data_IF_879404490399
#
_entry.id   IF_879404490399
#
_cell.length_a   1.000
_cell.length_b   1.000
_cell.length_c   1.000
_cell.angle_alpha   90.00
_cell.angle_beta   90.00
_cell.angle_gamma   90.00
#
_symmetry.space_group_name_H-M   'P 1'
#
loop_
_entity.id
_entity.type
_entity.pdbx_description
1 polymer ?
#
# COMPACT_ATOMS: atom_id res chain seq x y z
N UNK A 1 3.10 28.90 73.45
CA UNK A 1 3.32 29.20 75.16
C UNK A 1 4.34 29.53 75.38
N UNK A 2 4.74 31.09 75.58
CA UNK A 2 5.83 31.71 76.22
C UNK A 2 5.83 31.59 77.47
N UNK A 3 7.74 31.80 77.75
CA UNK A 3 7.89 31.94 79.23
C UNK A 3 9.61 32.17 78.60
N UNK A 4 10.08 32.88 78.83
CA UNK A 4 10.52 33.94 79.56
C UNK A 4 11.44 33.60 80.97
N UNK A 5 12.92 34.28 80.81
CA UNK A 5 13.84 34.66 81.96
C UNK A 5 14.57 33.50 83.06
N UNK A 6 15.70 34.12 82.89
CA UNK A 6 16.47 34.13 84.29
C UNK A 6 18.02 34.28 83.91
N UNK A 7 18.60 36.07 83.92
CA UNK A 7 20.17 35.78 84.20
C UNK A 7 19.90 35.78 85.73
N UNK A 8 21.03 34.99 85.71
CA UNK A 8 22.57 35.63 86.92
C UNK A 8 23.87 35.05 86.83
N UNK A 9 24.54 36.33 87.07
CA UNK A 9 26.07 36.55 87.09
C UNK A 9 26.58 36.17 88.39
N UNK A 10 27.95 35.09 87.71
CA UNK A 10 28.99 35.28 89.06
C UNK A 10 30.16 35.13 88.24
N UNK A 11 30.83 36.08 88.62
CA UNK A 11 32.12 36.72 88.21
C UNK A 11 33.06 35.44 89.12
N UNK A 12 34.04 34.69 88.57
CA UNK A 12 35.47 34.55 89.04
C UNK A 12 36.45 34.39 88.67
N UNK A 13 37.50 35.13 88.32
CA UNK A 13 38.51 35.61 87.73
C UNK A 13 39.88 33.90 87.89
N UNK A 14 40.02 34.05 87.32
CA UNK A 14 41.77 32.77 87.46
C UNK A 14 42.16 31.83 86.66
N UNK A 15 43.21 32.55 85.62
CA UNK A 15 43.86 31.26 85.14
C UNK A 15 44.54 31.71 83.32
N UNK A 16 45.12 32.41 83.19
CA UNK A 16 46.00 33.03 82.32
C UNK A 16 47.18 31.62 81.70
N UNK A 17 46.04 30.63 81.01
CA UNK A 17 46.67 29.60 79.95
C UNK A 17 46.73 29.83 78.57
N UNK A 18 48.15 30.06 78.32
CA UNK A 18 48.28 30.39 76.91
C UNK A 18 48.09 29.48 76.27
N UNK A 19 46.75 29.44 75.50
CA UNK A 19 46.32 28.17 74.04
C UNK A 19 47.64 28.47 73.11
N UNK A 20 48.72 27.60 72.93
CA UNK A 20 49.41 27.34 72.24
C UNK A 20 48.07 27.55 70.59
N UNK A 21 48.92 28.24 69.78
CA UNK A 21 47.89 27.87 68.56
C UNK A 21 49.06 27.29 67.76
N UNK A 22 48.77 26.11 67.38
CA UNK A 22 49.52 25.06 67.06
C UNK A 22 49.52 25.10 65.07
N UNK A 23 50.44 25.92 64.51
CA UNK A 23 50.40 26.12 63.53
C UNK A 23 50.16 24.85 63.14
N UNK A 24 48.98 24.35 62.09
CA UNK A 24 49.12 23.29 60.96
C UNK A 24 49.93 23.30 59.68
N UNK A 25 50.77 22.77 59.89
CA UNK A 25 51.61 22.61 59.09
C UNK A 25 51.29 21.86 57.69
N UNK A 26 50.52 22.01 57.37
CA UNK A 26 49.46 21.16 56.06
C UNK A 26 50.87 20.86 55.30
N UNK A 27 50.67 19.48 55.70
CA UNK A 27 51.94 18.43 54.67
C UNK A 27 51.57 18.29 53.21
N UNK A 28 52.89 18.91 52.36
CA UNK A 28 52.66 19.11 51.15
C UNK A 28 51.67 17.77 50.45
N UNK A 29 52.11 16.68 50.87
CA UNK A 29 51.99 15.45 50.75
C UNK A 29 50.29 15.50 50.76
N UNK A 30 49.54 16.39 51.82
CA UNK A 30 48.19 15.85 51.66
C UNK A 30 47.41 17.35 51.28
N UNK A 31 48.13 18.08 50.36
CA UNK A 31 47.75 18.90 50.11
C UNK A 31 47.48 18.42 48.18
N UNK A 32 48.70 17.44 48.16
CA UNK A 32 49.01 17.21 46.65
C UNK A 32 47.75 16.07 46.63
N UNK A 33 47.45 15.25 47.62
CA UNK A 33 46.29 14.05 47.87
C UNK A 33 44.92 14.60 47.39
N UNK A 34 44.76 15.94 48.63
CA UNK A 34 43.19 16.09 48.74
C UNK A 34 43.14 17.00 46.92
N UNK A 35 43.81 17.92 46.14
CA UNK A 35 43.78 18.03 44.72
C UNK A 35 43.60 17.17 43.86
N UNK A 36 44.38 15.60 44.30
CA UNK A 36 43.55 14.97 43.16
C UNK A 36 42.67 14.03 43.47
N UNK A 37 42.07 14.21 44.55
CA UNK A 37 40.60 13.39 44.97
C UNK A 37 39.74 14.71 44.54
N UNK A 38 39.66 15.91 44.60
CA UNK A 38 39.20 17.06 44.44
C UNK A 38 38.70 16.94 42.93
N UNK A 39 40.17 16.79 42.07
CA UNK A 39 39.80 16.52 40.52
C UNK A 39 39.15 15.26 39.89
N UNK A 40 39.70 14.30 40.59
CA UNK A 40 38.68 12.95 40.36
C UNK A 40 37.09 13.15 40.90
N UNK A 41 36.74 13.79 41.57
CA UNK A 41 35.66 13.99 41.85
C UNK A 41 34.75 15.08 40.93
N UNK A 42 36.00 15.80 40.44
CA UNK A 42 35.13 16.83 39.65
C UNK A 42 35.03 16.30 37.92
N UNK A 43 35.68 15.48 37.77
CA UNK A 43 35.49 14.42 36.70
C UNK A 43 34.76 13.50 36.89
N UNK A 44 33.94 12.98 37.68
CA UNK A 44 32.93 12.05 38.06
C UNK A 44 31.77 12.96 37.86
N UNK A 45 31.79 14.17 38.29
CA UNK A 45 30.50 14.94 38.60
C UNK A 45 30.35 15.31 36.82
N UNK A 46 31.25 15.58 36.19
CA UNK A 46 31.46 16.30 34.79
C UNK A 46 31.11 14.94 34.07
N UNK A 47 31.14 13.39 33.88
CA UNK A 47 31.02 12.20 33.81
C UNK A 47 29.18 11.94 34.44
N UNK A 48 28.60 12.11 35.12
CA UNK A 48 27.49 12.20 35.90
C UNK A 48 26.47 13.15 35.13
N UNK A 49 26.86 14.27 34.80
CA UNK A 49 26.20 15.68 34.29
C UNK A 49 26.12 15.05 32.50
N UNK A 50 27.24 14.66 32.31
CA UNK A 50 26.88 13.99 30.57
C UNK A 50 25.82 12.67 30.66
N UNK A 51 26.35 11.75 31.63
CA UNK A 51 25.12 11.00 31.08
C UNK A 51 23.66 11.45 31.32
N UNK A 52 23.45 12.09 32.69
CA UNK A 52 22.28 12.60 32.93
C UNK A 52 21.61 13.46 31.66
N UNK A 53 22.50 14.65 31.23
CA UNK A 53 22.00 15.43 30.13
C UNK A 53 22.06 15.59 29.08
N UNK A 54 23.11 14.60 28.72
CA UNK A 54 23.47 13.99 26.88
C UNK A 54 22.65 12.46 26.76
N UNK A 55 23.42 12.19 27.37
CA UNK A 55 22.93 10.24 27.24
C UNK A 55 22.09 9.94 27.77
N UNK A 56 21.14 10.69 28.83
CA UNK A 56 19.65 10.30 29.61
C UNK A 56 18.86 10.49 29.17
N UNK A 57 18.58 10.80 27.92
CA UNK A 57 16.87 10.94 27.04
C UNK A 57 17.38 9.38 26.29
N UNK A 58 18.41 8.79 25.32
CA UNK A 58 18.57 7.85 24.74
C UNK A 58 18.37 6.49 25.96
N UNK A 59 18.73 6.60 27.06
CA UNK A 59 19.27 5.64 27.46
C UNK A 59 17.39 5.60 28.45
N UNK A 60 16.87 6.54 28.75
CA UNK A 60 15.38 6.16 29.03
C UNK A 60 14.51 5.84 28.39
N UNK A 61 14.70 6.39 26.86
CA UNK A 61 14.34 5.40 25.51
C UNK A 61 14.37 4.07 25.22
N UNK A 62 15.84 3.51 25.79
CA UNK A 62 16.30 2.07 25.54
C UNK A 62 15.60 1.60 27.03
N UNK A 63 15.66 1.75 28.00
CA UNK A 63 14.88 1.33 29.09
C UNK A 63 13.76 1.29 29.11
N UNK A 64 13.61 2.13 28.41
CA UNK A 64 11.52 1.81 28.31
C UNK A 64 11.52 0.76 27.12
N UNK A 65 11.97 0.58 25.44
CA UNK A 65 12.07 -0.29 24.96
C UNK A 65 12.42 -1.90 25.58
N UNK A 66 13.24 -1.90 26.83
CA UNK A 66 13.30 -2.69 27.52
C UNK A 66 12.15 -3.31 28.17
N UNK A 67 11.48 -2.47 29.31
CA UNK A 67 10.57 -2.29 30.20
C UNK A 67 8.98 -2.61 29.45
N UNK A 68 8.81 -2.00 28.23
CA UNK A 68 7.73 -2.17 27.58
C UNK A 68 7.87 -3.31 26.28
N UNK A 69 6.47 -3.90 26.19
CA UNK A 69 6.35 -4.92 25.22
C UNK A 69 5.04 -4.36 24.56
N UNK A 70 4.89 -4.11 23.27
CA UNK A 70 3.84 -3.31 22.35
C UNK A 70 3.30 -4.25 21.56
N UNK A 71 2.20 -4.90 21.61
CA UNK A 71 1.35 -5.48 20.69
C UNK A 71 0.60 -4.70 19.44
N UNK A 72 0.40 -4.68 18.46
CA UNK A 72 0.36 -3.71 17.38
C UNK A 72 -1.57 -4.30 17.49
N UNK A 73 -2.59 -3.90 17.19
CA UNK A 73 -4.05 -3.98 17.00
C UNK A 73 -4.08 -3.47 15.49
N UNK A 74 -4.42 -4.40 14.36
CA UNK A 74 -4.58 -4.39 13.20
C UNK A 74 -5.99 -3.40 12.61
N UNK A 75 -6.00 -2.49 12.53
CA UNK A 75 -7.17 -1.80 11.73
C UNK A 75 -7.70 -2.75 10.62
N UNK A 76 -8.88 -2.41 10.42
CA UNK A 76 -9.22 -3.01 9.09
C UNK A 76 -9.47 -2.29 8.05
N UNK A 77 -8.94 -3.36 7.39
CA UNK A 77 -8.83 -2.34 5.73
C UNK A 77 -10.28 -1.90 5.26
N UNK A 78 -10.60 -0.38 4.46
CA UNK A 78 -12.16 -0.05 4.02
C UNK A 78 -12.23 -1.13 2.90
N UNK A 79 -13.98 -1.06 2.71
CA UNK A 79 -14.45 -1.61 1.75
C UNK A 79 -14.58 -0.77 0.38
N UNK A 80 -14.49 -1.73 -0.72
CA UNK A 80 -14.44 -0.57 -2.11
C UNK A 80 -15.92 -1.07 -2.28
N UNK A 81 -16.41 -0.46 -3.19
CA UNK A 81 -18.47 -0.63 -2.90
C UNK A 81 -18.44 0.11 -4.76
N UNK A 82 -19.32 -0.64 -5.16
CA UNK A 82 -19.65 0.29 -6.71
C UNK A 82 -20.29 1.12 -6.67
N UNK A 83 -20.83 1.42 -7.93
CA UNK A 83 -22.18 3.14 -7.69
C UNK A 83 -22.66 2.54 -7.22
N UNK A 84 -23.55 1.04 -6.43
CA UNK A 84 -24.90 0.74 -6.30
C UNK A 84 -24.76 0.03 -4.59
N UNK A 85 -23.31 0.08 -3.74
CA UNK A 85 -23.14 -0.18 -2.89
C UNK A 85 -22.70 -1.85 -2.94
N UNK A 86 -22.42 -2.86 -3.84
CA UNK A 86 -21.78 -4.08 -3.62
C UNK A 86 -20.52 -3.83 -3.33
N UNK A 87 -20.35 -4.66 -2.72
CA UNK A 87 -19.16 -4.78 -1.76
C UNK A 87 -17.99 -5.68 -3.28
N UNK A 88 -17.02 -4.80 -3.78
CA UNK A 88 -16.05 -5.43 -4.52
C UNK A 88 -14.79 -5.78 -4.21
N UNK A 89 -14.34 -5.33 -3.02
CA UNK A 89 -13.10 -5.78 -2.50
C UNK A 89 -14.03 -5.86 -0.65
N UNK A 90 -13.48 -6.61 -0.11
CA UNK A 90 -13.74 -6.66 1.66
C UNK A 90 -12.81 -7.54 2.45
N UNK A 91 -12.66 -6.92 3.70
CA UNK A 91 -11.69 -7.59 4.50
C UNK A 91 -12.30 -8.28 5.68
N UNK A 92 -12.00 -9.74 5.70
CA UNK A 92 -12.49 -10.42 6.19
C UNK A 92 -11.99 -10.98 7.33
N UNK A 93 -12.26 -11.19 8.87
CA UNK A 93 -11.72 -11.80 9.92
C UNK A 93 -11.66 -13.15 10.09
N UNK A 94 -10.18 -13.15 9.87
CA UNK A 94 -9.13 -14.70 9.96
C UNK A 94 -8.18 -14.48 11.10
N UNK A 95 -7.55 -15.29 11.44
CA UNK A 95 -6.74 -15.98 12.04
C UNK A 95 -5.40 -16.31 11.60
N UNK A 96 -3.83 -15.50 12.50
CA UNK A 96 -2.59 -16.04 12.04
C UNK A 96 -2.02 -16.99 13.25
N UNK A 97 -1.74 -18.49 12.92
CA UNK A 97 -1.36 -19.45 13.96
C UNK A 97 0.12 -19.39 14.13
N UNK A 98 0.45 -19.03 15.60
CA UNK A 98 1.73 -19.31 15.45
C UNK A 98 1.98 -19.97 16.34
N UNK A 99 3.49 -20.37 16.91
CA UNK A 99 3.64 -21.45 18.18
C UNK A 99 5.03 -20.94 18.28
N UNK A 100 4.79 -20.89 20.06
CA UNK A 100 6.36 -20.74 21.15
C UNK A 100 6.90 -21.93 21.11
N UNK A 101 8.03 -21.77 20.39
CA UNK A 101 8.74 -23.47 19.87
C UNK A 101 9.34 -23.73 21.29
N UNK A 102 8.85 -25.02 21.63
CA UNK A 102 9.43 -25.88 22.76
C UNK A 102 9.07 -25.43 23.85
N UNK A 103 8.15 -24.31 23.88
CA UNK A 103 6.93 -24.41 24.36
C UNK A 103 5.48 -24.36 24.64
N UNK A 104 5.39 -25.00 23.96
CA UNK A 104 4.13 -26.09 24.01
C UNK A 104 3.70 -27.41 24.90
N UNK A 105 2.87 -27.06 26.16
CA UNK A 105 2.50 -27.71 27.07
C UNK A 105 1.31 -28.58 27.31
N UNK A 106 1.25 -29.21 27.30
CA UNK A 106 -0.25 -30.64 28.42
C UNK A 106 -0.41 -29.60 29.47
N UNK A 107 -2.07 -29.84 29.45
CA UNK A 107 -2.33 -29.57 30.99
C UNK A 107 -1.88 -30.12 32.22
N UNK A 108 -1.05 -31.32 32.35
CA UNK A 108 0.20 -31.48 33.24
C UNK A 108 1.73 -31.22 33.04
N UNK A 109 1.97 -29.92 32.44
CA UNK A 109 2.87 -29.34 32.18
C UNK A 109 3.61 -29.50 31.65
N UNK A 110 3.61 -30.78 30.82
CA UNK A 110 4.51 -31.31 29.98
C UNK A 110 4.55 -30.73 28.43
N UNK A 111 6.17 -30.66 28.07
CA UNK A 111 6.01 -30.27 26.83
C UNK A 111 5.61 -31.36 25.92
N UNK A 112 4.64 -30.64 25.15
CA UNK A 112 4.14 -30.98 23.90
C UNK A 112 5.54 -31.50 22.74
N UNK A 113 5.93 -32.74 22.33
CA UNK A 113 6.77 -33.20 21.10
C UNK A 113 6.27 -32.62 19.87
N UNK A 114 7.00 -32.09 18.89
CA UNK A 114 7.40 -31.82 17.64
C UNK A 114 6.43 -32.41 17.12
N UNK A 115 6.71 -33.64 16.81
CA UNK A 115 6.32 -34.66 16.24
C UNK A 115 4.62 -34.87 16.54
N UNK A 116 4.19 -34.63 17.33
CA UNK A 116 2.83 -34.80 17.55
C UNK A 116 2.22 -32.79 17.38
N UNK A 117 3.01 -32.37 17.21
CA UNK A 117 2.56 -30.84 16.70
C UNK A 117 2.31 -31.00 15.10
N UNK A 118 3.59 -31.51 14.50
CA UNK A 118 3.38 -31.41 13.22
C UNK A 118 2.32 -31.88 12.43
N UNK A 119 1.75 -33.32 13.53
CA UNK A 119 1.13 -34.23 12.87
C UNK A 119 -0.13 -33.50 12.55
N UNK A 120 -0.18 -33.00 13.90
CA UNK A 120 -1.56 -32.30 13.92
C UNK A 120 -1.97 -30.95 12.95
N UNK A 121 -0.64 -30.17 12.90
CA UNK A 121 -0.96 -29.56 12.18
C UNK A 121 -0.56 -29.58 10.79
N UNK A 122 -0.02 -30.88 10.25
CA UNK A 122 0.01 -31.39 8.61
C UNK A 122 -1.61 -31.86 8.68
N UNK A 123 -2.16 -32.14 9.32
CA UNK A 123 -3.82 -32.67 9.42
C UNK A 123 -4.87 -31.16 9.20
N UNK A 124 -5.16 -30.40 9.99
CA UNK A 124 -5.90 -29.11 10.24
C UNK A 124 -5.39 -28.35 8.70
N UNK A 125 -4.43 -28.26 8.49
CA UNK A 125 -4.02 -26.98 7.52
C UNK A 125 -3.77 -27.38 6.20
N UNK A 126 -3.76 -28.73 6.16
CA UNK A 126 -3.19 -29.89 4.93
C UNK A 126 -2.23 -29.17 4.12
N UNK A 127 -0.63 -29.28 5.41
CA UNK A 127 0.84 -28.55 4.91
C UNK A 127 1.67 -30.02 5.04
N UNK A 128 2.71 -29.72 4.46
CA UNK A 128 3.50 -30.77 4.03
C UNK A 128 4.19 -31.40 5.81
N UNK A 129 3.93 -32.34 6.19
CA UNK A 129 4.25 -33.10 8.12
C UNK A 129 6.25 -32.46 7.62
N UNK A 130 6.72 -32.96 7.15
CA UNK A 130 7.96 -32.92 6.86
C UNK A 130 8.66 -31.40 6.93
N UNK A 131 8.03 -30.26 6.11
CA UNK A 131 8.14 -28.85 6.44
C UNK A 131 7.98 -28.49 7.83
N UNK A 132 7.11 -28.77 8.23
CA UNK A 132 6.39 -27.71 9.49
C UNK A 132 7.72 -28.80 10.83
N UNK A 133 7.70 -29.84 10.48
CA UNK A 133 8.37 -30.51 11.37
C UNK A 133 10.18 -30.14 11.56
N UNK A 134 10.46 -29.64 10.33
CA UNK A 134 11.97 -29.16 9.92
C UNK A 134 11.56 -27.74 11.04
N UNK A 135 10.58 -26.80 10.60
CA UNK A 135 10.80 -25.35 11.31
C UNK A 135 10.30 -25.59 12.64
N UNK A 136 9.91 -26.54 13.50
CA UNK A 136 9.37 -26.40 14.51
C UNK A 136 10.84 -26.83 15.66
N UNK A 137 11.67 -27.55 14.42
CA UNK A 137 12.60 -27.97 15.53
C UNK A 137 13.87 -27.14 15.23
N UNK A 138 13.54 -25.93 14.41
CA UNK A 138 14.69 -24.76 13.97
C UNK A 138 15.11 -23.89 15.70
N UNK A 139 16.67 -23.30 15.65
CA UNK A 139 15.80 -22.24 16.57
C UNK A 139 15.13 -21.46 16.84
N UNK A 140 14.58 -21.35 15.83
CA UNK A 140 13.40 -19.81 16.10
C UNK A 140 12.78 -19.93 17.44
N UNK A 141 12.73 -19.48 18.24
CA UNK A 141 11.53 -19.16 19.39
C UNK A 141 10.30 -18.87 19.15
N UNK A 142 9.71 -18.41 18.14
CA UNK A 142 8.17 -18.37 17.45
C UNK A 142 8.28 -19.07 16.00
N UNK A 143 7.37 -19.71 15.83
CA UNK A 143 6.97 -20.44 14.48
C UNK A 143 5.85 -20.02 13.68
N UNK A 144 5.78 -19.50 13.02
CA UNK A 144 4.04 -19.47 12.26
C UNK A 144 3.73 -20.35 11.20
N UNK A 145 2.69 -21.05 11.68
CA UNK A 145 2.54 -22.83 11.49
C UNK A 145 1.66 -22.09 9.94
N UNK A 146 0.25 -21.21 10.04
CA UNK A 146 -0.63 -20.75 9.23
C UNK A 146 -1.10 -19.16 9.14
N UNK A 147 -0.95 -18.83 7.98
CA UNK A 147 -1.44 -17.47 8.04
C UNK A 147 -2.72 -17.02 7.02
N UNK A 148 -3.64 -16.04 7.66
CA UNK A 148 -4.95 -16.32 7.52
C UNK A 148 -5.90 -17.53 7.00
N UNK A 149 -6.03 -18.04 8.08
CA UNK A 149 -7.04 -19.19 8.58
C UNK A 149 -8.12 -18.65 8.15
N UNK A 150 -8.83 -19.31 7.80
CA UNK A 150 -10.56 -18.71 7.91
C UNK A 150 -10.98 -19.68 9.50
N UNK A 151 -11.91 -19.16 9.86
CA UNK A 151 -12.25 -19.30 11.61
C UNK A 151 -13.12 -20.93 11.56
N UNK A 152 -13.28 -21.74 10.60
CA UNK A 152 -14.20 -22.83 10.61
C UNK A 152 -12.45 -23.71 10.96
N UNK A 153 -11.66 -23.25 10.35
CA UNK A 153 -9.94 -24.30 10.55
C UNK A 153 -9.90 -24.39 11.98
N UNK A 154 -9.92 -22.35 12.27
CA UNK A 154 -9.40 -22.07 13.75
C UNK A 154 -10.16 -23.17 14.72
N UNK A 155 -11.63 -23.16 14.09
CA UNK A 155 -12.44 -23.92 15.16
C UNK A 155 -12.27 -25.09 15.13
N UNK A 156 -11.98 -26.08 13.86
CA UNK A 156 -10.98 -27.32 14.01
C UNK A 156 -9.66 -27.79 15.19
N UNK A 157 -8.52 -26.48 15.32
CA UNK A 157 -7.70 -26.47 15.45
C UNK A 157 -8.30 -26.36 17.12
N UNK A 158 -8.61 -25.40 17.75
CA UNK A 158 -9.44 -25.58 19.23
C UNK A 158 -9.68 -26.97 19.44
N UNK A 159 -10.76 -27.79 18.54
CA UNK A 159 -11.26 -29.52 19.51
C UNK A 159 -10.19 -29.84 19.06
N UNK A 160 -9.55 -30.25 18.47
CA UNK A 160 -7.85 -30.96 18.08
C UNK A 160 -6.98 -30.34 19.53
N UNK A 161 -6.89 -29.03 20.07
CA UNK A 161 -5.97 -28.54 20.87
C UNK A 161 -7.05 -29.43 22.28
N UNK A 162 -8.23 -28.96 22.86
CA UNK A 162 -9.11 -29.52 23.66
C UNK A 162 -8.70 -31.08 23.62
N UNK A 163 -8.62 -31.77 22.75
CA UNK A 163 -9.39 -33.27 22.70
C UNK A 163 -7.75 -33.82 22.78
N UNK A 164 -6.55 -33.11 22.38
CA UNK A 164 -5.27 -33.54 22.65
C UNK A 164 -4.50 -33.23 24.12
N UNK A 165 -5.54 -32.26 24.81
CA UNK A 165 -4.78 -31.39 26.10
C UNK A 165 -3.73 -30.48 26.20
N UNK A 166 -3.81 -29.94 25.10
CA UNK A 166 -2.68 -28.95 25.08
C UNK A 166 -3.02 -27.46 25.66
N UNK A 167 -2.72 -27.22 26.42
CA UNK A 167 -2.95 -26.22 27.51
C UNK A 167 -2.59 -24.78 27.08
N UNK A 168 -1.00 -24.39 26.20
CA UNK A 168 -0.34 -23.85 25.74
C UNK A 168 0.73 -23.33 25.11
N UNK A 169 1.14 -22.38 24.31
CA UNK A 169 2.14 -22.36 23.35
C UNK A 169 1.45 -22.22 21.68
N UNK A 170 0.60 -22.27 21.65
CA UNK A 170 0.09 -22.15 20.52
C UNK A 170 -0.93 -20.72 20.56
N UNK A 171 -0.38 -19.90 19.89
CA UNK A 171 -1.11 -18.47 19.86
C UNK A 171 -2.08 -18.33 18.82
N UNK A 172 -3.23 -18.04 18.44
CA UNK A 172 -4.12 -17.40 17.77
C UNK A 172 -4.32 -16.30 17.68
N UNK A 173 -3.99 -15.66 16.79
CA UNK A 173 -3.80 -14.30 16.71
C UNK A 173 -4.42 -13.67 15.46
N UNK A 174 -5.43 -12.52 16.15
CA UNK A 174 -6.34 -11.73 14.27
C UNK A 174 -5.78 -11.23 13.67
N UNK A 175 -6.31 -11.44 12.46
CA UNK A 175 -5.43 -11.05 11.10
C UNK A 175 -6.56 -10.93 10.61
N UNK A 176 -6.39 -10.20 9.31
CA UNK A 176 -7.39 -9.54 7.80
C UNK A 176 -6.76 -10.32 7.07
N UNK A 177 -8.01 -10.56 5.88
CA UNK A 177 -7.58 -11.61 4.50
C UNK A 177 -8.73 -10.37 3.74
N UNK A 178 -8.20 -10.32 2.82
CA UNK A 178 -8.75 -9.39 1.97
C UNK A 178 -9.14 -10.40 0.68
N UNK A 179 -10.65 -10.07 0.31
CA UNK A 179 -11.03 -10.81 -0.59
C UNK A 179 -11.99 -9.81 -1.62
N UNK A 180 -11.98 -10.54 -2.51
CA UNK A 180 -12.83 -10.41 -4.12
C UNK A 180 -13.78 -11.19 -4.27
N UNK A 181 -14.96 -10.65 -4.04
CA UNK A 181 -16.23 -11.58 -4.22
C UNK A 181 -16.21 -12.04 -5.42
N UNK A 182 -16.07 -11.31 -6.58
CA UNK A 182 -15.96 -11.25 -7.86
C UNK A 182 -15.14 -11.26 -8.46
N UNK A 183 -14.17 -12.29 -8.30
CA UNK A 183 -12.38 -12.42 -8.67
C UNK A 183 -12.27 -11.78 -9.68
N UNK A 184 -12.29 -11.80 -10.60
CA UNK A 184 -12.08 -11.34 -12.38
C UNK A 184 -12.67 -9.67 -12.57
N UNK A 185 -13.58 -9.55 -12.22
CA UNK A 185 -14.15 -8.45 -12.43
C UNK A 185 -13.47 -6.94 -12.08
N UNK A 186 -13.62 -6.03 -13.19
CA UNK A 186 -12.57 -5.16 -12.53
C UNK A 186 -11.53 -5.37 -12.28
N UNK A 187 -10.78 -6.09 -12.35
CA UNK A 187 -9.58 -6.61 -11.89
C UNK A 187 -8.26 -5.54 -11.83
N UNK A 188 -8.32 -5.13 -13.05
CA UNK A 188 -7.08 -3.59 -13.16
C UNK A 188 -7.40 -2.69 -13.08
N UNK A 189 -9.02 -2.25 -12.55
CA UNK A 189 -9.32 -1.25 -11.79
C UNK A 189 -9.16 -1.28 -10.52
N UNK A 190 -9.79 -2.40 -9.27
CA UNK A 190 -9.35 -2.77 -8.01
C UNK A 190 -8.16 -2.87 -7.91
N UNK A 191 -7.54 -3.76 -8.47
CA UNK A 191 -6.46 -3.88 -7.94
C UNK A 191 -6.17 -4.76 -7.05
N UNK A 192 -5.39 -5.52 -6.06
CA UNK A 192 -5.01 -6.10 -5.36
C UNK A 192 -3.75 -6.23 -4.00
N UNK A 193 -3.89 -6.61 -2.69
CA UNK A 193 -3.01 -6.09 -1.45
C UNK A 193 -2.07 -7.27 -1.50
N UNK A 194 -1.00 -7.11 -1.23
CA UNK A 194 -0.29 -7.93 -0.65
C UNK A 194 0.18 -8.00 0.65
N UNK A 195 0.49 -8.83 1.79
CA UNK A 195 0.69 -8.39 2.84
C UNK A 195 0.06 -7.01 3.68
N UNK A 196 -1.24 -6.57 3.33
CA UNK A 196 -1.79 -5.79 3.99
C UNK A 196 -1.87 -4.40 3.44
N UNK A 197 -0.89 -4.12 2.47
CA UNK A 197 -0.33 -3.59 1.60
C UNK A 197 -1.06 -3.39 0.32
N UNK A 198 -1.98 -2.45 -0.18
CA UNK A 198 -2.25 -2.22 -1.78
C UNK A 198 -1.08 -1.66 -2.86
N UNK A 199 -1.10 -3.46 -3.69
CA UNK A 199 -0.17 -3.23 -4.69
C UNK A 199 -0.36 -3.06 -6.22
N UNK A 200 -1.47 -3.06 -6.54
CA UNK A 200 -1.94 -2.31 -7.65
C UNK A 200 -3.44 -1.71 -7.68
N UNK A 201 -3.91 -1.03 -8.75
CA UNK A 201 -5.20 -0.47 -9.35
C UNK A 201 -5.67 0.33 -8.13
N UNK A 202 -6.91 0.48 -7.54
CA UNK A 202 -7.16 1.93 -6.32
C UNK A 202 -6.84 1.08 -5.21
N UNK A 203 -6.79 -0.80 -4.68
CA UNK A 203 -6.23 -0.83 -3.66
C UNK A 203 -4.70 0.26 -3.79
N UNK A 204 -3.94 -0.14 -4.46
CA UNK A 204 -2.60 0.52 -4.21
C UNK A 204 -2.73 2.25 -3.98
N UNK A 205 -3.57 2.60 -5.13
CA UNK A 205 -3.76 4.25 -5.57
C UNK A 205 -4.49 5.12 -4.03
N UNK A 206 -4.89 4.24 -3.32
CA UNK A 206 -5.81 4.93 -2.28
C UNK A 206 -5.51 4.24 -0.81
N UNK A 207 -4.57 3.45 -0.43
CA UNK A 207 -3.75 2.57 0.02
C UNK A 207 -3.67 3.32 1.87
N UNK A 208 -3.39 4.19 1.62
CA UNK A 208 -3.78 5.44 3.02
C UNK A 208 -5.31 5.42 3.54
N UNK A 209 -6.13 5.74 2.65
CA UNK A 209 -7.35 5.81 3.21
C UNK A 209 -8.06 4.42 3.49
N UNK A 210 -7.34 3.57 2.57
CA UNK A 210 -8.09 2.07 2.80
C UNK A 210 -7.38 1.01 4.10
N UNK A 211 -6.20 1.60 4.43
CA UNK A 211 -5.77 0.58 5.64
C UNK A 211 -5.70 1.22 6.90
N UNK A 212 -6.11 2.56 6.97
CA UNK A 212 -6.87 2.77 8.16
C UNK A 212 -5.49 3.37 9.09
N UNK A 213 -5.24 3.21 10.41
CA UNK A 213 -3.93 3.43 11.44
C UNK A 213 -4.45 2.31 12.50
N UNK A 214 -3.09 1.28 12.31
CA UNK A 214 -3.00 0.67 13.70
C UNK A 214 -3.19 1.23 15.16
N UNK A 215 -3.76 -0.05 16.01
CA UNK A 215 -3.65 0.33 17.17
C UNK A 215 -2.50 -0.40 18.18
N UNK A 216 -2.20 0.08 18.98
CA UNK A 216 -1.06 -0.73 19.99
C UNK A 216 -1.69 -0.53 21.55
N UNK A 217 -1.63 -2.03 22.12
CA UNK A 217 -1.74 -2.20 23.58
C UNK A 217 -0.16 -2.36 24.04
N UNK A 218 0.19 -1.28 25.09
CA UNK A 218 1.70 -1.54 25.48
C UNK A 218 1.48 -1.65 26.67
N UNK A 219 1.58 -2.66 27.34
CA UNK A 219 2.14 -3.59 28.53
C UNK A 219 3.58 -3.09 29.12
N UNK A 220 3.43 -2.89 30.32
CA UNK A 220 4.89 -2.81 31.02
C UNK A 220 5.09 -4.47 31.25
N UNK A 221 6.61 -4.91 31.34
CA UNK A 221 7.02 -5.93 31.09
C UNK A 221 8.38 -6.60 32.31
N UNK A 222 8.46 -7.42 33.34
CA UNK A 222 9.33 -7.19 33.69
C UNK A 222 10.77 -8.17 32.64
N UNK A 223 11.72 -8.18 33.11
CA UNK A 223 13.16 -9.17 32.56
C UNK A 223 12.75 -10.11 31.65
N UNK A 224 11.88 -11.12 32.04
CA UNK A 224 11.41 -11.98 31.43
C UNK A 224 10.24 -11.77 30.67
N UNK A 225 10.17 -10.35 30.37
CA UNK A 225 8.75 -10.26 29.43
C UNK A 225 7.33 -10.67 29.79
N UNK A 226 7.32 -11.06 31.51
CA UNK A 226 6.21 -11.13 31.93
C UNK A 226 5.37 -9.35 31.99
N UNK A 227 3.99 -9.81 31.76
CA UNK A 227 3.12 -8.46 32.50
C UNK A 227 3.42 -8.24 34.15
N UNK A 228 3.63 -6.66 34.36
CA UNK A 228 3.87 -6.43 35.70
C UNK A 228 2.88 -6.63 36.58
N UNK A 229 1.69 -5.71 35.85
CA UNK A 229 0.32 -5.66 36.04
C UNK A 229 -0.41 -5.13 35.49
N UNK A 230 -1.85 -5.22 35.78
CA UNK A 230 -3.18 -4.68 34.17
C UNK A 230 -3.11 -3.31 34.30
N UNK A 231 -2.70 -2.65 35.55
CA UNK A 231 -3.01 -0.74 36.18
C UNK A 231 -1.82 0.03 34.56
N UNK A 232 -0.54 -0.61 34.21
CA UNK A 232 -0.16 0.17 33.55
C UNK A 232 0.10 -0.15 32.08
N UNK A 233 -1.09 -0.42 31.59
CA UNK A 233 -1.90 -0.81 29.66
C UNK A 233 -2.18 -0.02 29.42
N UNK A 234 -1.46 0.97 28.54
CA UNK A 234 -1.54 1.89 27.85
C UNK A 234 -2.22 1.32 26.12
N UNK A 235 -3.76 1.45 26.20
CA UNK A 235 -4.48 0.67 25.00
C UNK A 235 -4.32 2.11 24.03
N UNK A 236 -3.79 2.07 22.50
CA UNK A 236 -4.20 3.13 21.47
C UNK A 236 -5.01 2.14 20.89
N UNK A 237 -6.11 2.53 20.55
CA UNK A 237 -7.40 1.99 19.80
C UNK A 237 -6.99 1.97 18.10
N UNK A 238 -7.19 1.28 17.35
CA UNK A 238 -7.35 0.89 16.10
C UNK A 238 -8.18 2.37 15.21
N UNK A 239 -7.62 2.78 14.22
CA UNK A 239 -8.33 3.75 13.26
C UNK A 239 -8.44 2.84 12.26
N UNK A 240 -10.42 1.94 11.84
CA UNK A 240 -9.77 1.46 10.37
C UNK A 240 -10.13 1.68 9.07
N UNK A 241 -9.88 1.86 8.30
CA UNK A 241 -9.81 2.38 7.19
C UNK A 241 -11.17 3.03 6.60
N UNK A 242 -11.26 3.79 5.73
CA UNK A 242 -12.74 4.10 5.14
C UNK A 242 -13.08 3.49 4.07
N UNK A 243 -14.17 3.23 3.91
CA UNK A 243 -14.76 3.10 2.72
C UNK A 243 -14.72 3.87 1.23
N UNK A 244 -14.73 3.37 0.56
CA UNK A 244 -14.40 3.68 -0.90
C UNK A 244 -15.95 3.64 -1.97
N UNK A 245 -16.30 4.21 -2.48
CA UNK A 245 -17.32 3.70 -3.62
C UNK A 245 -17.19 4.82 -5.53
N UNK A 246 -16.52 3.62 -5.82
CA UNK A 246 -16.88 3.77 -7.22
C UNK A 246 -17.77 4.32 -8.19
N UNK A 247 -17.83 4.58 -9.32
CA UNK A 247 -18.20 5.40 -10.00
C UNK A 247 -18.63 3.84 -10.66
N UNK A 248 -17.92 3.29 -10.97
CA UNK A 248 -18.31 1.25 -11.78
C UNK A 248 -19.70 0.97 -11.21
N UNK A 249 -20.52 0.68 -12.16
CA UNK A 249 -21.49 -0.17 -12.25
C UNK A 249 -21.19 -1.69 -12.39
N UNK A 250 -21.25 -2.57 -11.65
CA UNK A 250 -21.18 -4.05 -12.10
C UNK A 250 -22.01 -4.92 -13.27
N UNK A 251 -23.44 -4.40 -12.99
CA UNK A 251 -23.71 -4.90 -14.12
C UNK A 251 -23.16 -4.31 -15.43
N UNK A 252 -23.05 -3.06 -15.67
CA UNK A 252 -22.05 -2.26 -16.96
C UNK A 252 -20.50 -2.64 -17.47
N UNK A 253 -20.19 -3.10 -16.00
CA UNK A 253 -18.85 -3.58 -16.60
C UNK A 253 -18.82 -4.78 -16.70
N UNK A 254 -19.77 -6.06 -16.11
CA UNK A 254 -19.96 -7.42 -16.28
C UNK A 254 -20.28 -7.55 -17.70
N UNK A 255 -21.14 -6.62 -18.07
CA UNK A 255 -21.51 -6.93 -19.58
C UNK A 255 -20.12 -6.25 -20.69
N UNK A 256 -19.30 -5.35 -20.23
CA UNK A 256 -18.81 -4.58 -20.51
C UNK A 256 -17.71 -5.80 -21.13
N UNK A 257 -17.03 -6.74 -20.10
CA UNK A 257 -16.31 -7.30 -20.07
C UNK A 257 -16.51 -8.93 -21.02
N UNK A 258 -17.55 -9.11 -20.68
CA UNK A 258 -18.41 -10.53 -21.38
C UNK A 258 -17.66 -9.69 -23.03
N UNK A 259 -18.37 -8.60 -23.36
CA UNK A 259 -18.68 -8.85 -24.87
C UNK A 259 -17.33 -8.21 -25.53
N UNK A 260 -16.47 -7.81 -24.45
CA UNK A 260 -14.76 -7.62 -25.02
C UNK A 260 -14.04 -8.45 -25.11
N UNK A 261 -14.02 -9.69 -24.08
CA UNK A 261 -13.92 -11.06 -24.27
C UNK A 261 -14.12 -11.68 -25.79
N UNK A 262 -15.37 -11.49 -26.10
CA UNK A 262 -15.89 -12.54 -27.31
C UNK A 262 -15.62 -11.88 -28.12
N UNK A 263 -15.57 -10.26 -28.20
CA UNK A 263 -14.82 -9.59 -29.39
C UNK A 263 -13.33 -9.79 -29.82
N UNK A 264 -12.53 -9.89 -28.82
CA UNK A 264 -10.74 -10.50 -28.80
C UNK A 264 -10.27 -12.04 -29.42
N UNK A 265 -11.66 -12.61 -28.66
CA UNK A 265 -11.29 -14.17 -28.99
C UNK A 265 -11.84 -13.88 -30.49
N UNK A 266 -13.04 -13.69 -30.96
CA UNK A 266 -13.24 -13.89 -32.35
C UNK A 266 -12.61 -13.09 -33.76
N UNK A 267 -12.13 -12.27 -33.18
CA UNK A 267 -11.05 -11.26 -34.05
C UNK A 267 -9.59 -11.58 -33.80
N UNK A 268 -9.22 -12.48 -33.01
CA UNK A 268 -8.37 -13.49 -32.98
C UNK A 268 -7.33 -11.91 -32.53
N UNK A 269 -7.80 -11.10 -31.71
CA UNK A 269 -6.86 -9.93 -31.30
C UNK A 269 -5.94 -10.20 -29.90
N UNK A 270 -4.83 -9.69 -29.25
CA UNK A 270 -3.47 -9.71 -28.71
C UNK A 270 -4.44 -9.48 -27.75
N UNK A 271 -5.18 -8.21 -27.68
CA UNK A 271 -6.04 -7.79 -26.42
C UNK A 271 -7.09 -6.43 -26.67
N UNK A 272 -7.73 -5.95 -25.71
CA UNK A 272 -8.66 -4.86 -25.90
C UNK A 272 -9.05 -4.47 -25.19
N UNK A 273 -9.57 -3.38 -24.58
CA UNK A 273 -10.26 -2.37 -23.71
C UNK A 273 -11.42 -1.27 -24.07
N UNK A 274 -12.04 -1.72 -23.08
CA UNK A 274 -13.27 -0.80 -23.37
C UNK A 274 -13.45 1.02 -22.35
N UNK A 275 -14.27 1.71 -22.61
CA UNK A 275 -14.44 2.38 -21.34
C UNK A 275 -15.87 2.64 -21.61
N UNK A 276 -16.75 2.76 -20.58
CA UNK A 276 -18.03 3.53 -20.67
C UNK A 276 -18.03 4.55 -19.84
N UNK A 277 -18.42 5.52 -19.85
CA UNK A 277 -18.12 7.14 -19.40
C UNK A 277 -19.74 7.38 -19.77
N UNK A 278 -20.13 8.38 -18.74
CA UNK A 278 -21.28 9.18 -18.85
C UNK A 278 -20.71 10.43 -18.83
N UNK A 279 -21.32 11.38 -20.34
CA UNK A 279 -21.03 12.47 -20.70
C UNK A 279 -21.31 13.55 -19.85
N UNK A 280 -22.34 13.32 -19.04
CA UNK A 280 -22.98 14.52 -18.14
C UNK A 280 -21.92 14.97 -16.94
N UNK A 281 -21.35 13.91 -16.46
CA UNK A 281 -20.46 13.75 -15.18
C UNK A 281 -19.27 13.79 -15.19
N UNK A 282 -18.88 12.71 -16.31
CA UNK A 282 -17.34 12.31 -16.47
C UNK A 282 -17.50 10.95 -16.02
N UNK A 283 -18.26 10.57 -14.51
CA UNK A 283 -18.19 9.34 -14.07
C UNK A 283 -17.90 8.16 -15.42
N UNK A 284 -17.20 7.19 -14.93
CA UNK A 284 -17.00 6.13 -15.59
C UNK A 284 -17.46 5.34 -15.07
N UNK A 285 -18.51 4.33 -15.70
CA UNK A 285 -19.37 3.29 -15.87
C UNK A 285 -18.43 2.07 -15.53
N UNK A 286 -17.55 1.83 -16.74
CA UNK A 286 -17.25 0.54 -17.07
C UNK A 286 -15.95 0.62 -17.65
N UNK A 287 -14.52 -0.04 -17.01
CA UNK A 287 -13.47 0.01 -17.68
C UNK A 287 -12.98 -1.48 -17.66
N UNK A 288 -12.86 -1.80 -19.20
CA UNK A 288 -12.94 -3.31 -19.01
C UNK A 288 -11.22 -3.41 -19.54
N UNK A 289 -10.83 -4.25 -19.60
CA UNK A 289 -9.24 -4.60 -20.32
C UNK A 289 -9.30 -5.86 -20.06
N UNK A 290 -8.82 -6.61 -21.55
CA UNK A 290 -8.45 -8.34 -21.70
C UNK A 290 -7.14 -8.54 -22.36
N UNK A 291 -6.59 -9.24 -21.55
CA UNK A 291 -6.84 -10.63 -20.58
C UNK A 291 -7.03 -9.98 -19.30
N UNK A 292 -8.26 -10.51 -18.42
CA UNK A 292 -8.58 -10.53 -16.93
C UNK A 292 -7.51 -11.16 -16.30
N UNK A 293 -7.72 -10.81 -14.70
CA UNK A 293 -6.52 -11.76 -13.65
C UNK A 293 -7.78 -12.28 -12.56
N UNK A 294 -7.38 -13.18 -11.68
CA UNK A 294 -7.94 -13.45 -10.97
C UNK A 294 -7.47 -12.40 -9.42
N UNK A 295 -8.26 -11.52 -8.95
CA UNK A 295 -7.97 -10.94 -7.93
C UNK A 295 -7.25 -11.55 -6.85
N UNK A 296 -7.91 -12.59 -5.99
CA UNK A 296 -7.77 -13.89 -5.43
C UNK A 296 -6.51 -14.34 -5.23
N UNK A 297 -6.10 -14.55 -6.44
CA UNK A 297 -4.53 -15.45 -6.96
C UNK A 297 -3.84 -14.34 -7.81
N UNK A 298 -3.41 -13.09 -7.59
CA UNK A 298 -2.88 -12.28 -8.65
C UNK A 298 -1.79 -12.46 -9.12
N UNK A 299 -1.23 -13.76 -8.80
CA UNK A 299 0.35 -14.26 -8.47
C UNK A 299 0.06 -15.28 -10.16
N UNK A 300 -1.11 -15.86 -10.28
CA UNK A 300 -0.85 -17.11 -11.24
C UNK A 300 -1.35 -16.77 -12.43
N UNK A 301 -0.92 -17.36 -13.31
CA UNK A 301 -0.62 -16.82 -14.90
C UNK A 301 -2.61 -16.43 -15.37
N UNK A 302 -2.67 -15.82 -15.68
CA UNK A 302 -4.26 -15.85 -16.70
C UNK A 302 -4.98 -16.17 -18.15
N UNK A 303 -3.14 -16.42 -18.38
CA UNK A 303 -3.73 -17.00 -20.01
C UNK A 303 -2.99 -18.83 -20.51
N UNK A 304 -3.77 -19.96 -21.22
CA UNK A 304 -2.99 -20.74 -21.00
C UNK A 304 -1.18 -20.99 -21.66
N UNK A 305 -1.05 -20.06 -22.24
CA UNK A 305 0.16 -19.74 -23.41
C UNK A 305 0.91 -18.91 -21.77
N UNK A 306 1.04 -18.68 -21.16
CA UNK A 306 1.76 -18.17 -19.95
C UNK A 306 1.65 -19.31 -18.94
N UNK A 307 0.55 -20.50 -18.85
CA UNK A 307 0.75 -21.27 -17.44
C UNK A 307 1.69 -21.96 -18.36
N UNK A 308 1.88 -22.57 -19.46
CA UNK A 308 2.37 -23.48 -19.76
C UNK A 308 3.43 -23.41 -20.08
N UNK A 309 4.35 -21.87 -20.26
CA UNK A 309 5.80 -21.77 -19.93
C UNK A 309 6.36 -20.94 -18.69
N UNK A 310 4.63 -21.35 -17.52
CA UNK A 310 5.38 -20.35 -16.69
C UNK A 310 6.89 -21.05 -15.57
N UNK A 311 6.77 -22.18 -15.38
CA UNK A 311 7.67 -22.76 -14.46
C UNK A 311 9.34 -23.17 -15.32
N UNK A 312 9.17 -22.74 -16.73
CA UNK A 312 10.65 -22.20 -17.62
C UNK A 312 10.74 -20.81 -17.37
N UNK A 313 10.50 -19.89 -16.84
CA UNK A 313 10.34 -18.72 -16.69
C UNK A 313 11.30 -18.07 -15.60
N UNK A 314 12.70 -17.66 -15.79
CA UNK A 314 13.24 -16.82 -14.56
C UNK A 314 12.17 -15.80 -13.66
N UNK A 315 12.91 -15.62 -12.64
CA UNK A 315 11.90 -14.90 -11.63
C UNK A 315 12.15 -13.32 -12.03
N UNK A 316 12.67 -13.00 -12.96
CA UNK A 316 12.77 -11.48 -13.78
C UNK A 316 11.59 -11.67 -15.01
N UNK A 317 11.87 -12.30 -15.77
CA UNK A 317 10.85 -13.13 -16.37
C UNK A 317 9.19 -13.08 -16.08
N UNK A 318 8.73 -14.28 -14.92
CA UNK A 318 7.87 -13.66 -14.12
C UNK A 318 7.38 -13.12 -13.67
N UNK A 319 8.27 -11.54 -13.11
CA UNK A 319 7.81 -10.15 -12.59
C UNK A 319 7.52 -9.71 -13.69
N UNK A 320 7.99 -9.69 -14.99
CA UNK A 320 7.48 -8.59 -16.11
C UNK A 320 6.78 -9.36 -16.75
N UNK A 321 6.12 -10.86 -16.77
CA UNK A 321 5.02 -11.17 -17.39
C UNK A 321 4.09 -11.10 -16.27
N UNK A 322 3.58 -10.90 -15.05
CA UNK A 322 3.16 -10.06 -14.01
C UNK A 322 2.56 -8.92 -13.90
N UNK A 323 3.41 -8.37 -14.45
CA UNK A 323 3.35 -6.36 -14.41
C UNK A 323 2.69 -6.12 -15.61
N UNK A 324 2.79 -7.07 -16.81
CA UNK A 324 2.00 -7.17 -17.84
C UNK A 324 0.51 -7.21 -17.44
N UNK A 325 0.29 -8.51 -17.30
CA UNK A 325 -1.25 -8.80 -16.37
C UNK A 325 -1.55 -7.95 -15.88
N UNK A 326 -1.66 -7.26 -14.72
CA UNK A 326 -1.64 -6.50 -13.99
C UNK A 326 -1.66 -4.76 -14.27
N UNK A 327 -1.24 -4.63 -15.67
CA UNK A 327 -1.38 -3.37 -16.23
C UNK A 327 -2.53 -3.00 -16.61
N UNK A 328 -2.86 -1.97 -16.24
CA UNK A 328 -4.23 -1.11 -16.75
C UNK A 328 -3.94 -0.62 -17.75
N UNK A 329 -4.23 -1.41 -18.88
CA UNK A 329 -4.22 -0.87 -20.27
C UNK A 329 -5.13 0.61 -20.36
N UNK A 330 -6.52 0.68 -20.60
CA UNK A 330 -6.65 2.49 -20.73
C UNK A 330 -6.48 3.67 -20.25
N UNK A 331 -5.39 3.24 -18.95
CA UNK A 331 -5.07 4.20 -18.23
C UNK A 331 -3.20 4.45 -18.61
N UNK A 332 -2.32 3.07 -18.84
CA UNK A 332 -1.08 3.14 -19.18
C UNK A 332 -0.78 3.31 -20.31
N UNK A 333 -1.53 2.99 -21.33
CA UNK A 333 -1.37 2.45 -23.18
C UNK A 333 -1.76 3.77 -23.93
N UNK A 334 -0.76 4.53 -24.52
CA UNK A 334 -0.70 5.47 -25.68
C UNK A 334 -1.63 4.38 -26.44
N UNK A 335 -2.33 4.87 -27.70
CA UNK A 335 -2.73 5.27 -28.73
C UNK A 335 -2.69 5.72 -29.66
N UNK A 336 -2.83 5.51 -31.08
CA UNK A 336 -2.84 6.66 -32.68
C UNK A 336 -4.30 6.39 -32.25
N UNK A 337 -5.20 7.78 -32.16
CA UNK A 337 -6.67 7.83 -31.99
C UNK A 337 -7.47 8.00 -33.30
N UNK A 338 -6.64 7.71 -35.04
CA UNK A 338 -6.64 7.42 -36.08
C UNK A 338 -7.76 8.82 -36.40
N UNK A 339 -9.49 8.04 -37.36
CA UNK A 339 -10.37 9.01 -37.35
C UNK A 339 -11.11 9.28 -36.36
N UNK A 340 -10.97 9.20 -35.06
CA UNK A 340 -11.50 9.41 -34.12
C UNK A 340 -11.31 10.96 -34.06
N UNK A 341 -10.41 11.27 -33.96
CA UNK A 341 -9.34 12.80 -33.99
C UNK A 341 -10.22 13.48 -34.81
N UNK A 342 -10.89 13.10 -35.85
CA UNK A 342 -11.72 14.47 -36.87
C UNK A 342 -12.48 15.11 -36.36
N UNK A 343 -13.37 14.16 -35.19
CA UNK A 343 -14.42 15.07 -34.58
C UNK A 343 -13.50 16.30 -33.83
N UNK A 344 -12.21 16.21 -33.26
CA UNK A 344 -11.86 17.56 -32.67
C UNK A 344 -11.12 18.06 -33.54
N UNK A 345 -10.44 18.15 -34.91
CA UNK A 345 -10.54 18.85 -36.10
C UNK A 345 -11.26 19.64 -36.19
N UNK A 346 -12.41 18.78 -36.68
CA UNK A 346 -13.89 19.12 -36.82
C UNK A 346 -14.34 20.40 -35.84
N UNK A 347 -14.13 20.22 -35.00
CA UNK A 347 -15.12 21.30 -33.32
C UNK A 347 -13.87 22.56 -33.52
N UNK A 348 -12.81 22.09 -34.04
CA UNK A 348 -11.89 23.63 -33.89
C UNK A 348 -12.42 24.63 -34.82
N UNK A 349 -12.40 23.69 -36.59
CA UNK A 349 -12.55 24.51 -37.60
C UNK A 349 -13.88 25.14 -37.48
N UNK A 350 -15.25 24.39 -36.96
CA UNK A 350 -16.55 25.06 -36.73
C UNK A 350 -16.41 26.42 -35.47
N UNK A 351 -15.38 26.30 -34.52
CA UNK A 351 -15.55 27.29 -33.46
C UNK A 351 -14.88 28.52 -33.99
N UNK A 352 -13.76 28.30 -34.76
CA UNK A 352 -13.03 29.52 -35.05
C UNK A 352 -13.76 30.06 -36.73
N UNK A 353 -14.63 29.42 -36.78
CA UNK A 353 -15.40 30.17 -38.26
C UNK A 353 -14.70 29.34 -39.70
N UNK A 354 -14.20 28.56 -39.85
CA UNK A 354 -13.15 28.37 -40.62
C UNK A 354 -13.91 27.74 -42.21
N UNK A 355 -14.65 26.54 -41.19
CA UNK A 355 -15.45 26.04 -41.98
C UNK A 355 -17.04 26.05 -42.02
N UNK A 356 -18.15 25.78 -42.73
CA UNK A 356 -19.14 25.51 -42.22
C UNK A 356 -19.57 24.06 -42.76
N UNK A 357 -20.40 23.30 -42.30
CA UNK A 357 -21.53 22.25 -42.51
C UNK A 357 -21.36 21.70 -43.75
N UNK A 358 -21.98 22.78 -44.82
CA UNK A 358 -22.60 21.78 -45.69
C UNK A 358 -22.46 22.93 -46.61
N UNK A 359 -20.94 23.76 -47.18
CA UNK A 359 -20.73 23.86 -48.42
C UNK A 359 -20.05 23.17 -48.83
N UNK A 360 -20.73 22.93 -50.18
CA UNK A 360 -20.19 21.88 -50.98
C UNK A 360 -18.78 22.39 -52.07
N UNK A 361 -17.95 21.61 -51.89
CA UNK A 361 -16.40 21.78 -52.56
C UNK A 361 -15.37 22.64 -51.46
N UNK A 362 -16.10 22.99 -50.41
CA UNK A 362 -15.11 23.43 -49.55
C UNK A 362 -13.89 22.95 -49.16
N UNK A 363 -13.84 21.48 -49.55
CA UNK A 363 -13.16 20.35 -49.85
C UNK A 363 -12.75 19.84 -50.98
N UNK A 364 -11.59 19.03 -51.96
CA UNK A 364 -11.35 18.69 -52.45
C UNK A 364 -10.58 17.70 -52.64
N UNK A 365 -11.15 16.53 -53.11
CA UNK A 365 -9.99 14.68 -52.42
C UNK A 365 -9.83 14.54 -54.17
N UNK A 366 -8.86 15.00 -54.49
CA UNK A 366 -8.22 14.22 -55.76
C UNK A 366 -7.38 12.58 -55.41
N UNK A 367 -7.90 11.68 -54.18
CA UNK A 367 -7.12 10.14 -53.66
C UNK A 367 -6.43 10.87 -52.98
N UNK A 368 -5.45 11.52 -53.59
CA UNK A 368 -3.95 12.08 -52.87
C UNK A 368 -4.04 13.30 -52.95
N UNK A 369 -2.87 13.83 -51.01
CA UNK A 369 -2.62 15.09 -50.57
C UNK A 369 -1.01 15.19 -50.62
N UNK A 370 -0.64 16.30 -50.89
CA UNK A 370 0.56 16.29 -50.30
C UNK A 370 0.93 17.34 -49.50
N UNK A 371 1.54 16.78 -48.28
CA UNK A 371 1.75 17.51 -47.17
C UNK A 371 3.50 17.81 -46.87
N UNK A 372 4.19 18.95 -47.25
CA UNK A 372 5.33 18.84 -47.04
C UNK A 372 6.00 18.01 -48.45
N UNK A 373 6.98 17.04 -47.71
CA UNK A 373 7.55 15.76 -48.59
C UNK A 373 6.46 14.47 -48.46
N UNK A 374 5.51 14.39 -47.84
CA UNK A 374 4.90 13.29 -47.92
C UNK A 374 3.37 13.59 -48.46
N UNK A 375 3.06 12.24 -49.25
CA UNK A 375 2.33 12.10 -49.75
C UNK A 375 1.30 11.07 -49.21
N UNK A 376 -0.08 11.92 -48.90
CA UNK A 376 -0.99 10.94 -47.91
C UNK A 376 -2.18 10.60 -48.89
N UNK A 377 -2.74 8.91 -48.50
CA UNK A 377 -3.90 8.71 -49.48
C UNK A 377 -4.90 8.87 -48.89
N UNK A 378 -6.28 9.06 -49.51
CA UNK A 378 -7.62 9.08 -49.16
C UNK A 378 -7.82 7.38 -49.40
N UNK A 379 -8.39 7.09 -47.86
CA UNK A 379 -8.61 5.12 -48.13
C UNK A 379 -9.41 4.72 -49.35
N UNK A 380 -10.40 5.86 -49.36
CA UNK A 380 -11.36 4.95 -50.43
C UNK A 380 -10.54 4.66 -52.24
N UNK A 381 -11.07 3.90 -52.65
CA UNK A 381 -11.06 3.13 -53.66
C UNK A 381 -10.58 4.42 -54.64
N UNK A 382 -12.00 5.16 -54.91
CA UNK A 382 -11.82 6.35 -55.62
C UNK A 382 -11.70 7.52 -55.16
N UNK A 383 -11.17 8.55 -55.82
CA UNK A 383 -11.29 9.95 -55.09
C UNK A 383 -12.41 10.63 -54.74
N UNK A 384 -13.50 11.12 -53.90
CA UNK A 384 -14.54 11.70 -53.42
C UNK A 384 -15.01 12.96 -54.22
N UNK A 385 -13.79 13.53 -54.69
CA UNK A 385 -14.05 14.83 -55.59
C UNK A 385 -14.41 15.95 -54.64
N UNK A 386 -15.09 17.45 -54.77
CA UNK A 386 -15.40 18.50 -54.02
C UNK A 386 -16.23 17.87 -52.90
N UNK A 387 -16.46 17.99 -51.36
CA UNK A 387 -17.25 17.58 -50.62
C UNK A 387 -16.89 18.88 -50.03
N UNK A 388 -18.25 19.02 -49.00
CA UNK A 388 -18.56 19.31 -48.07
C UNK A 388 -17.66 19.26 -46.58
N UNK A 389 -18.04 19.73 -45.19
CA UNK A 389 -17.36 19.05 -44.05
C UNK A 389 -18.17 17.86 -43.66
N UNK A 390 -19.36 18.29 -43.08
CA UNK A 390 -20.31 17.04 -43.22
C UNK A 390 -20.62 15.82 -44.28
N UNK A 391 -19.42 15.74 -45.49
CA UNK A 391 -19.32 14.53 -46.18
C UNK A 391 -18.32 14.30 -45.79
N UNK A 392 -17.06 15.53 -45.94
CA UNK A 392 -15.61 14.54 -45.44
C UNK A 392 -15.53 13.92 -44.57
N UNK A 393 -16.67 14.25 -43.39
CA UNK A 393 -16.43 13.26 -41.81
C UNK A 393 -17.21 12.32 -42.31
N UNK A 394 -18.50 11.87 -42.69
CA UNK A 394 -19.40 10.84 -43.34
C UNK A 394 -18.46 9.78 -44.02
N UNK A 395 -17.05 10.53 -44.82
CA UNK A 395 -16.65 9.44 -45.84
C UNK A 395 -15.00 9.16 -45.24
N UNK A 396 -15.15 10.23 -44.05
CA UNK A 396 -13.80 9.56 -43.22
C UNK A 396 -12.79 10.14 -44.27
N UNK A 397 -12.30 11.47 -44.69
CA UNK A 397 -11.57 11.81 -45.99
C UNK A 397 -10.25 12.45 -45.15
N UNK A 398 -9.51 11.51 -45.46
CA UNK A 398 -8.37 12.06 -44.77
C UNK A 398 -7.81 13.57 -45.81
N UNK A 399 -7.55 13.63 -47.01
CA UNK A 399 -7.08 15.23 -47.73
C UNK A 399 -8.16 16.12 -47.69
N UNK A 400 -9.42 15.85 -46.97
CA UNK A 400 -10.31 17.02 -46.50
C UNK A 400 -9.45 17.68 -45.36
N UNK A 401 -9.53 16.62 -43.92
CA UNK A 401 -9.36 16.81 -42.96
C UNK A 401 -7.84 17.43 -42.63
N UNK A 402 -7.16 16.81 -43.73
CA UNK A 402 -4.98 17.62 -43.66
C UNK A 402 -5.69 19.22 -44.39
N UNK A 403 -6.52 19.37 -45.47
CA UNK A 403 -6.80 20.68 -45.91
C UNK A 403 -7.52 21.38 -44.31
N UNK A 404 -8.27 21.11 -43.67
CA UNK A 404 -8.74 21.61 -42.43
C UNK A 404 -7.86 21.98 -41.21
N UNK A 405 -6.66 21.27 -41.12
CA UNK A 405 -6.08 21.18 -40.16
C UNK A 405 -4.74 22.20 -40.77
N UNK A 406 -4.68 22.69 -42.04
CA UNK A 406 -3.94 23.63 -42.59
C UNK A 406 -4.37 24.85 -42.57
N UNK A 407 -6.08 25.05 -42.65
CA UNK A 407 -6.88 26.03 -42.12
C UNK A 407 -6.78 26.19 -41.08
N UNK A 408 -6.88 25.78 -40.08
CA UNK A 408 -5.92 25.92 -39.11
C UNK A 408 -5.46 26.29 -38.23
N UNK A 409 -4.11 25.83 -38.40
CA UNK A 409 -2.73 26.43 -38.12
C UNK A 409 -2.68 25.53 -36.94
N UNK A 410 -0.87 25.57 -36.74
CA UNK A 410 -0.34 24.49 -35.48
C UNK A 410 -0.34 25.63 -34.51
N UNK A 411 -0.60 26.66 -33.60
CA UNK A 411 -0.55 27.42 -32.83
C UNK A 411 -2.28 27.52 -32.23
N UNK A 412 -3.17 27.79 -33.05
CA UNK A 412 -4.32 26.76 -32.66
C UNK A 412 -5.11 25.86 -32.50
N UNK A 413 -4.27 25.15 -33.33
CA UNK A 413 -4.39 23.73 -32.68
C UNK A 413 -4.18 23.62 -31.29
N UNK A 414 -2.78 23.48 -31.34
CA UNK A 414 -2.51 23.48 -30.18
C UNK A 414 -3.12 24.15 -28.83
N UNK A 415 -3.69 25.40 -28.77
CA UNK A 415 -4.66 26.12 -27.98
C UNK A 415 -5.37 24.67 -27.65
N UNK A 416 -6.64 24.28 -28.87
CA UNK A 416 -7.44 23.38 -28.19
C UNK A 416 -7.38 22.27 -28.06
N UNK A 417 -5.70 21.53 -28.72
CA UNK A 417 -5.83 20.26 -27.80
C UNK A 417 -5.31 20.25 -26.06
N UNK A 418 -4.59 22.07 -25.77
CA UNK A 418 -4.85 21.95 -24.41
C UNK A 418 -6.39 22.03 -24.04
N UNK A 419 -7.11 22.88 -24.09
CA UNK A 419 -8.79 23.20 -23.68
C UNK A 419 -9.43 21.87 -23.59
N UNK A 420 -9.34 21.32 -24.64
CA UNK A 420 -9.59 19.82 -24.56
C UNK A 420 -8.89 18.83 -23.21
N UNK A 421 -8.44 19.10 -23.02
CA UNK A 421 -7.63 18.58 -21.48
C UNK A 421 -6.56 17.44 -22.18
N UNK A 422 -6.11 17.57 -23.81
CA UNK A 422 -5.52 16.86 -24.26
C UNK A 422 -3.93 16.42 -24.14
N UNK A 423 -3.14 17.42 -23.51
CA UNK A 423 -2.00 17.68 -23.43
C UNK A 423 -1.69 16.96 -21.67
N UNK A 424 -2.77 17.21 -21.13
CA UNK A 424 -2.50 16.99 -19.23
C UNK A 424 -3.05 15.45 -18.87
N UNK A 425 -2.72 14.76 -17.79
CA UNK A 425 -3.05 13.71 -17.29
C UNK A 425 -4.72 14.11 -16.74
N UNK A 426 -5.20 13.11 -16.35
CA UNK A 426 -6.95 13.04 -15.87
C UNK A 426 -7.07 13.36 -14.94
N UNK A 427 -6.23 13.06 -14.05
CA UNK A 427 -6.18 13.24 -12.67
C UNK A 427 -7.34 11.89 -11.98
N UNK A 428 -7.00 10.95 -12.49
CA UNK A 428 -8.23 9.61 -12.56
C UNK A 428 -7.49 9.16 -10.64
N UNK A 429 -6.22 9.59 -10.36
CA UNK A 429 -5.81 9.03 -9.08
C UNK A 429 -5.67 7.90 -9.07
N UNK A 430 -5.23 7.11 -10.56
CA UNK A 430 -4.45 5.75 -10.51
C UNK A 430 -2.69 5.61 -10.75
N UNK A 431 -2.06 4.91 -10.62
CA UNK A 431 -0.77 4.77 -10.85
C UNK A 431 -1.03 4.26 -12.27
N UNK A 432 0.60 4.85 -13.08
CA UNK A 432 0.39 4.16 -14.18
C UNK A 432 -0.07 4.95 -15.39
N UNK A 433 -0.87 6.22 -15.18
CA UNK A 433 -1.36 7.23 -16.20
C UNK A 433 -0.33 7.61 -16.82
N UNK A 434 -0.58 7.19 -18.44
CA UNK A 434 0.20 7.95 -19.35
C UNK A 434 0.17 9.14 -19.67
N UNK A 435 1.58 9.59 -19.77
CA UNK A 435 1.16 11.29 -19.47
C UNK A 435 1.20 11.40 -21.70
N UNK A 436 0.73 12.44 -22.26
CA UNK A 436 0.31 12.54 -23.28
C UNK A 436 1.33 12.91 -24.26
N UNK A 437 1.20 12.23 -25.65
CA UNK A 437 2.56 12.12 -26.13
C UNK A 437 2.15 12.49 -27.94
N UNK A 438 1.92 13.80 -28.09
CA UNK A 438 1.48 14.81 -29.32
C UNK A 438 2.69 14.60 -30.28
N UNK A 439 3.93 14.71 -29.64
CA UNK A 439 4.78 15.63 -30.07
C UNK A 439 6.56 14.90 -29.70
#
# INVERSE_FOLDING_TARGET
MVIIIGKNSINKKLGIGSVFKKKQTFNVRSLVLLVIFTLCFLLLLIRIGYIQFVKGPTYKTEAYKQQTTSQTLASKRGTIYDAKSKKLAISSAVDTITVNNGKVTYNDGKTVPNETLASGFAEIFSIDYEEILAELNSDSSLVTVAKKVDKNIVDNLKAWMDENKIASGINIDEDSKRTYPYNNLASNIIGFCGNDKGLEGIEAAWDEELSGTPGRIVTSTNVNKQAISDENEQYIPAQNGSDIYLTIDTAIQSIAEKYLNQAVIENKADGGCVIIMKPSTGDILAEASYPTYNLNTPFVPNTDELKAKWDTLSTEEKSTELSKMWRNKPISDGYEPGSTFKLITSSIGLEENLVETDTEGDFICNKKYRVADYEISCWAPVAHGPVSLRKALEKSCNPSFIQLGQRIGKERFYKYLQAFGLLEKTGVRMSGEASSNFF
#
